data_IF_025892356892
#
_entry.id   IF_025892356892
#
_cell.length_a   1.000
_cell.length_b   1.000
_cell.length_c   1.000
_cell.angle_alpha   90.00
_cell.angle_beta   90.00
_cell.angle_gamma   90.00
#
_symmetry.space_group_name_H-M   'P 1'
#
loop_
_entity.id
_entity.type
_entity.pdbx_description
1 polymer ?
#
# COMPACT_ATOMS: atom_id res chain seq x y z
N UNK A 1 15.01 -9.09 4.81
CA UNK A 1 14.27 -7.97 4.64
C UNK A 1 13.62 -7.12 5.73
N UNK A 2 13.45 -5.47 5.24
CA UNK A 2 13.30 -4.51 6.08
C UNK A 2 11.50 -4.41 6.09
N UNK A 3 11.19 -4.28 6.93
CA UNK A 3 9.36 -4.12 7.56
C UNK A 3 9.36 -2.73 8.56
N UNK A 4 8.71 -2.21 8.22
CA UNK A 4 8.31 -0.88 9.19
C UNK A 4 7.24 -1.86 10.12
N UNK A 5 7.03 -1.76 11.15
CA UNK A 5 5.84 -2.51 11.99
C UNK A 5 5.87 -2.26 13.52
N UNK A 6 4.44 -1.69 13.81
CA UNK A 6 4.56 -1.61 15.30
C UNK A 6 3.00 -2.03 15.35
N UNK A 7 2.57 -2.74 16.79
CA UNK A 7 1.11 -3.00 16.83
C UNK A 7 0.40 -1.60 17.11
N UNK A 8 0.56 -1.06 17.17
CA UNK A 8 -0.36 0.82 17.03
C UNK A 8 -0.78 0.85 16.08
N UNK A 9 -0.27 -0.05 15.11
CA UNK A 9 -0.98 0.01 13.18
C UNK A 9 -2.23 -0.65 13.14
N UNK A 10 -2.29 -1.70 14.04
CA UNK A 10 -3.59 -2.71 14.58
C UNK A 10 -4.56 -1.92 15.02
N UNK A 11 -5.77 -2.40 14.72
CA UNK A 11 -7.11 -1.90 15.46
C UNK A 11 -8.50 -3.46 15.03
N UNK A 12 -8.89 -3.41 15.83
CA UNK A 12 -9.79 -4.44 15.85
C UNK A 12 -10.49 -4.33 14.61
N UNK A 13 -11.06 -5.68 13.59
CA UNK A 13 -11.48 -5.66 12.74
C UNK A 13 -12.81 -5.18 12.52
N UNK A 14 -13.60 -4.36 11.30
CA UNK A 14 -14.64 -3.47 10.80
C UNK A 14 -15.76 -4.35 10.33
N UNK A 15 -16.69 -4.93 10.52
CA UNK A 15 -17.77 -5.46 9.85
C UNK A 15 -16.79 -7.13 9.72
N UNK A 16 -17.21 -7.02 8.40
CA UNK A 16 -16.73 -8.41 7.52
C UNK A 16 -15.14 -7.68 7.17
N UNK A 17 -14.88 -6.76 6.68
CA UNK A 17 -13.30 -6.04 6.40
C UNK A 17 -12.18 -6.64 7.50
N UNK A 18 -11.41 -7.51 7.25
CA UNK A 18 -10.14 -7.78 7.67
C UNK A 18 -9.22 -6.50 8.25
N UNK A 19 -9.24 -5.64 6.98
CA UNK A 19 -8.08 -4.35 6.80
C UNK A 19 -7.64 -3.84 8.43
N UNK A 20 -8.31 -3.77 9.40
CA UNK A 20 -7.68 -3.36 10.39
C UNK A 20 -6.75 -3.78 10.98
N UNK A 21 -7.35 -5.19 11.24
CA UNK A 21 -6.60 -6.15 12.28
C UNK A 21 -5.98 -7.39 11.33
N UNK A 22 -5.74 -7.31 9.72
CA UNK A 22 -4.75 -8.02 9.12
C UNK A 22 -3.05 -7.51 9.08
N UNK A 23 -2.54 -6.40 9.72
CA UNK A 23 -1.09 -6.33 9.57
C UNK A 23 -1.02 -7.30 10.77
N UNK A 24 -1.48 -7.46 11.59
CA UNK A 24 -0.98 -8.48 12.71
C UNK A 24 -1.08 -9.44 12.23
N UNK A 25 -1.53 -10.24 11.58
CA UNK A 25 -1.98 -11.83 10.99
C UNK A 25 -0.82 -11.86 9.78
N UNK A 26 -0.50 -10.88 9.32
CA UNK A 26 0.49 -10.76 8.21
C UNK A 26 1.83 -11.11 8.68
N UNK A 27 2.24 -10.08 9.42
CA UNK A 27 3.75 -9.79 10.58
C UNK A 27 3.40 -11.15 11.48
N UNK A 28 2.86 -11.67 12.30
CA UNK A 28 3.11 -12.88 12.52
C UNK A 28 3.51 -14.18 11.85
N UNK A 29 2.87 -14.01 10.22
CA UNK A 29 3.40 -14.97 9.29
C UNK A 29 4.37 -15.01 8.74
N UNK A 30 5.20 -13.68 8.37
CA UNK A 30 6.86 -13.49 8.26
C UNK A 30 7.37 -13.43 9.25
N UNK A 31 7.29 -13.27 10.74
CA UNK A 31 8.53 -13.66 11.59
C UNK A 31 8.29 -14.85 11.41
N UNK A 32 7.40 -15.88 11.70
CA UNK A 32 7.12 -17.34 11.42
C UNK A 32 8.18 -17.97 10.18
N UNK A 33 7.94 -17.27 9.23
CA UNK A 33 8.68 -17.39 7.72
C UNK A 33 10.27 -17.32 7.76
N UNK A 34 10.49 -15.99 8.47
CA UNK A 34 11.43 -15.36 7.89
C UNK A 34 12.17 -14.99 9.49
N UNK A 35 12.50 -15.64 10.34
CA UNK A 35 12.88 -15.04 12.31
C UNK A 35 14.03 -13.75 12.19
N UNK A 36 14.93 -13.68 10.88
CA UNK A 36 15.87 -12.40 10.93
C UNK A 36 15.52 -11.15 9.84
N UNK A 37 13.94 -10.77 9.93
CA UNK A 37 13.39 -9.92 9.05
C UNK A 37 14.13 -8.54 10.37
N UNK A 38 14.78 -7.81 9.17
CA UNK A 38 14.93 -5.89 10.18
C UNK A 38 13.64 -5.66 10.29
N UNK A 39 12.61 -5.31 11.65
CA UNK A 39 12.23 -4.28 11.67
C UNK A 39 11.89 -3.16 12.17
N UNK A 40 11.78 -2.27 12.03
CA UNK A 40 11.60 -0.79 12.64
C UNK A 40 10.41 -0.60 12.75
N UNK A 41 10.10 0.54 13.99
CA UNK A 41 8.93 1.16 14.31
C UNK A 41 8.49 2.13 13.23
N UNK A 42 6.95 2.46 12.90
CA UNK A 42 7.15 3.58 12.20
C UNK A 42 6.73 4.82 13.50
N UNK A 43 7.43 5.82 12.60
CA UNK A 43 7.08 7.31 12.77
C UNK A 43 5.84 7.68 12.69
N UNK A 44 5.10 8.30 13.84
CA UNK A 44 3.36 8.47 13.31
C UNK A 44 3.59 9.95 12.65
N UNK A 45 3.05 10.33 11.45
CA UNK A 45 2.78 10.93 10.87
C UNK A 45 1.85 11.95 11.91
N UNK A 46 2.53 13.60 11.40
CA UNK A 46 1.58 14.65 12.25
C UNK A 46 0.04 15.02 11.84
N UNK A 47 -0.44 15.93 11.69
CA UNK A 47 -1.50 16.41 11.60
C UNK A 47 -1.57 16.94 10.43
N UNK A 48 -0.32 18.07 10.81
CA UNK A 48 0.24 18.63 9.71
C UNK A 48 0.66 17.77 8.62
N UNK A 49 1.52 16.69 8.00
CA UNK A 49 1.48 15.75 7.33
C UNK A 49 0.56 15.38 6.41
N UNK A 50 -0.87 15.15 7.37
CA UNK A 50 -1.43 14.46 6.54
C UNK A 50 -2.88 15.75 5.72
N UNK A 51 -2.29 16.83 6.59
CA UNK A 51 -2.91 17.78 5.78
C UNK A 51 -2.41 18.35 4.47
N UNK A 52 -1.19 17.74 4.25
CA UNK A 52 -0.36 17.68 3.00
C UNK A 52 -1.12 17.03 1.61
N UNK A 53 -2.04 15.93 2.47
CA UNK A 53 -2.73 15.33 1.25
C UNK A 53 -4.47 15.31 1.50
N UNK A 54 -5.22 15.93 2.31
CA UNK A 54 -5.55 15.59 3.04
C UNK A 54 -6.54 17.44 3.46
N UNK A 55 -7.60 17.33 3.14
CA UNK A 55 -8.33 18.97 3.67
C UNK A 55 -8.23 18.78 5.29
N UNK A 56 -7.88 19.77 5.61
CA UNK A 56 -7.78 19.91 7.46
C UNK A 56 -9.40 19.96 8.02
N UNK A 57 -10.63 20.16 7.86
CA UNK A 57 -11.10 20.00 8.41
C UNK A 57 -12.27 18.55 8.15
N UNK A 58 -11.49 17.88 7.42
CA UNK A 58 -11.81 16.15 7.25
C UNK A 58 -10.75 15.27 8.24
N UNK A 59 -9.26 16.02 8.15
CA UNK A 59 -8.20 15.38 8.90
C UNK A 59 -8.85 15.56 10.05
N UNK A 60 -8.88 16.92 10.67
CA UNK A 60 -9.36 17.01 12.63
C UNK A 60 -10.80 16.28 12.39
N UNK A 61 -11.69 15.91 11.38
CA UNK A 61 -13.00 15.61 11.81
C UNK A 61 -12.93 14.09 12.40
N UNK A 62 -12.14 13.17 11.21
CA UNK A 62 -11.48 12.26 11.74
C UNK A 62 -11.62 11.76 13.14
N UNK A 63 -9.80 12.66 13.37
CA UNK A 63 -9.24 12.13 14.20
C UNK A 63 -10.15 12.67 15.79
N UNK A 64 -10.77 13.61 15.55
CA UNK A 64 -11.58 13.75 16.66
C UNK A 64 -13.02 13.18 17.01
N UNK A 65 -13.28 11.66 16.04
CA UNK A 65 -14.41 11.48 16.08
C UNK A 65 -15.75 11.91 15.58
N UNK A 66 -15.74 12.86 14.98
CA UNK A 66 -16.86 13.91 14.25
C UNK A 66 -17.25 13.10 12.99
N UNK A 67 -16.02 12.90 12.09
CA UNK A 67 -16.43 12.21 11.08
C UNK A 67 -16.03 10.35 11.34
N UNK A 68 -16.80 10.18 10.62
CA UNK A 68 -16.74 8.58 10.44
C UNK A 68 -15.52 8.91 9.68
N UNK A 69 -14.77 7.03 9.58
CA UNK A 69 -13.55 6.41 8.98
C UNK A 69 -13.87 5.84 8.16
N UNK A 70 -12.96 5.03 6.81
CA UNK A 70 -13.04 4.07 6.11
C UNK A 70 -14.15 2.98 6.17
N UNK A 71 -14.26 3.03 7.04
CA UNK A 71 -15.20 1.56 7.80
C UNK A 71 -16.66 2.30 8.07
N UNK A 72 -16.58 3.46 7.65
CA UNK A 72 -18.16 4.11 8.57
C UNK A 72 -18.65 4.05 9.67
N UNK A 73 -17.04 4.07 10.10
CA UNK A 73 -17.75 4.34 11.76
C UNK A 73 -16.33 5.14 12.68
N UNK A 74 -16.85 5.39 13.45
CA UNK A 74 -16.28 6.75 14.76
C UNK A 74 -14.99 5.77 16.17
N UNK A 75 -15.38 5.04 15.32
CA UNK A 75 -13.88 3.88 16.73
C UNK A 75 -12.66 4.40 16.58
N UNK A 76 -12.63 4.87 17.89
CA UNK A 76 -11.46 5.66 18.51
C UNK A 76 -10.03 4.87 18.65
N UNK A 77 -10.61 3.52 18.46
CA UNK A 77 -9.29 2.56 17.94
C UNK A 77 -8.84 2.65 16.64
N UNK A 78 -9.77 2.54 15.90
CA UNK A 78 -9.15 3.04 14.41
C UNK A 78 -8.56 4.07 14.12
N UNK A 79 -9.24 5.61 14.95
CA UNK A 79 -8.65 6.86 15.02
C UNK A 79 -7.02 6.84 15.24
N UNK A 80 -7.04 5.84 16.27
CA UNK A 80 -5.70 5.91 17.16
C UNK A 80 -4.80 5.36 16.15
N UNK A 81 -4.61 4.49 15.34
CA UNK A 81 -3.80 3.78 14.68
C UNK A 81 -3.91 4.34 13.23
N UNK A 82 -4.40 5.61 12.34
CA UNK A 82 -4.43 6.18 11.55
C UNK A 82 -2.82 6.89 11.07
N UNK A 83 -2.62 7.51 12.29
CA UNK A 83 -1.21 8.51 12.43
C UNK A 83 -0.08 7.28 11.83
N UNK A 84 -0.14 5.86 12.54
CA UNK A 84 0.63 4.98 12.34
C UNK A 84 0.83 3.81 11.09
N UNK A 85 -0.25 4.22 10.44
CA UNK A 85 -0.38 3.49 9.58
C UNK A 85 0.13 3.99 8.40
N UNK A 86 -0.25 4.95 8.28
CA UNK A 86 0.88 6.47 6.70
C UNK A 86 1.84 6.56 7.79
N UNK A 87 1.92 6.29 8.63
CA UNK A 87 3.62 6.69 9.48
C UNK A 87 4.84 5.32 8.84
N UNK A 88 3.93 4.43 8.94
CA UNK A 88 4.66 2.97 8.18
C UNK A 88 4.95 3.42 6.82
N UNK A 89 4.32 3.38 6.22
CA UNK A 89 4.56 4.04 4.44
C UNK A 89 5.23 5.12 4.22
N UNK A 90 5.07 5.88 5.25
CA UNK A 90 5.86 7.29 5.03
C UNK A 90 7.56 6.97 5.14
N UNK A 91 7.92 6.27 6.62
CA UNK A 91 8.84 5.63 7.01
C UNK A 91 9.31 4.28 6.53
N UNK A 92 8.25 3.38 5.62
CA UNK A 92 9.01 2.15 4.69
C UNK A 92 9.72 3.48 3.29
N UNK A 93 9.14 4.04 2.65
CA UNK A 93 9.27 4.94 1.88
C UNK A 93 10.79 5.76 2.15
N UNK A 94 11.35 6.32 3.17
CA UNK A 94 12.30 7.02 3.41
C UNK A 94 13.40 5.60 3.83
N UNK A 95 13.14 4.86 3.97
CA UNK A 95 14.41 3.63 4.40
C UNK A 95 14.42 3.35 3.16
N UNK A 96 13.58 3.06 2.23
CA UNK A 96 13.67 2.54 1.30
C UNK A 96 14.87 3.27 -0.24
N UNK A 97 14.76 4.70 -0.20
CA UNK A 97 15.27 5.55 -0.25
C UNK A 97 16.70 5.70 0.10
N UNK A 98 16.81 5.44 1.24
CA UNK A 98 18.43 5.43 2.13
C UNK A 98 19.10 4.31 1.89
N UNK A 99 18.25 2.90 1.68
CA UNK A 99 19.20 1.79 1.00
C UNK A 99 19.12 1.00 -0.45
N UNK A 100 18.21 1.79 -0.97
CA UNK A 100 18.51 1.02 -2.69
C UNK A 100 17.28 0.09 -2.92
N UNK A 101 16.67 -0.49 -1.93
CA UNK A 101 15.93 -2.11 -2.05
C UNK A 101 14.41 -1.72 -1.55
N UNK A 102 13.70 -2.84 -1.37
CA UNK A 102 12.61 -2.98 -1.15
C UNK A 102 11.97 -2.88 0.01
N UNK A 103 10.94 -2.20 1.08
CA UNK A 103 10.79 -2.03 2.20
C UNK A 103 9.36 -1.98 2.24
N UNK A 104 8.94 -3.07 3.09
CA UNK A 104 7.81 -3.57 3.57
C UNK A 104 6.78 -2.69 4.58
N UNK A 105 5.46 -2.14 4.64
CA UNK A 105 4.32 -1.73 5.60
C UNK A 105 3.42 -2.45 5.67
N UNK A 106 3.34 -3.02 6.38
CA UNK A 106 2.48 -4.22 6.33
C UNK A 106 0.74 -3.65 6.79
N UNK A 107 0.39 -2.23 6.20
CA UNK A 107 -0.79 -2.30 6.47
C UNK A 107 -1.88 -2.21 5.10
N UNK A 108 -3.00 -2.18 5.49
CA UNK A 108 -4.41 -2.19 4.04
C UNK A 108 -4.11 -1.07 3.07
N UNK A 109 -5.24 -1.17 2.34
CA UNK A 109 -5.18 -0.19 1.51
C UNK A 109 -5.38 1.40 1.71
N UNK A 110 -5.15 1.94 0.88
CA UNK A 110 -4.85 3.73 1.04
C UNK A 110 -5.93 4.12 0.04
N UNK A 111 -6.20 3.67 -0.99
CA UNK A 111 -6.36 4.16 -2.52
C UNK A 111 -7.63 5.03 -2.41
N UNK A 112 -8.69 4.44 -1.95
CA UNK A 112 -10.38 5.17 -1.48
C UNK A 112 -10.11 6.11 -1.10
N UNK A 113 -9.09 6.70 0.20
CA UNK A 113 -9.13 7.89 1.18
C UNK A 113 -9.18 9.44 -0.12
N UNK A 114 -10.07 9.71 -0.12
CA UNK A 114 -9.88 10.85 -1.36
C UNK A 114 -9.30 12.23 -0.34
N UNK A 115 -9.42 13.41 -0.84
CA UNK A 115 -8.99 14.93 -0.63
C UNK A 115 -9.79 14.99 1.12
N UNK A 116 -10.89 15.08 0.76
CA UNK A 116 -11.64 15.64 1.96
C UNK A 116 -12.99 13.95 2.37
N UNK A 117 -12.66 12.96 2.14
CA UNK A 117 -13.59 11.88 2.21
C UNK A 117 -12.72 10.91 2.54
N UNK A 118 -13.32 9.42 3.54
CA UNK A 118 -13.00 8.32 3.60
C UNK A 118 -13.86 7.18 2.98
N UNK A 119 -13.31 6.21 2.30
CA UNK A 119 -14.16 5.54 1.60
C UNK A 119 -13.95 3.84 1.58
N UNK A 120 -14.59 2.84 1.36
CA UNK A 120 -14.02 1.85 1.36
C UNK A 120 -12.84 0.94 2.05
N UNK A 121 -13.26 1.12 3.45
CA UNK A 121 -12.07 0.98 4.51
C UNK A 121 -10.77 1.93 4.02
N UNK A 122 -10.37 2.48 3.33
CA UNK A 122 -9.40 3.47 3.59
C UNK A 122 -9.90 4.72 3.97
N UNK A 123 -9.47 5.61 5.63
CA UNK A 123 -9.68 6.56 5.70
C UNK A 123 -8.29 8.01 5.80
N UNK A 124 -7.40 7.54 5.43
CA UNK A 124 -5.93 8.43 5.36
C UNK A 124 -5.70 7.55 4.07
N UNK A 125 -5.16 8.49 2.74
CA UNK A 125 -4.53 7.77 1.65
C UNK A 125 -3.11 7.99 2.20
N UNK A 126 -2.33 6.58 2.69
CA UNK A 126 -1.17 6.83 3.14
C UNK A 126 -0.03 6.85 2.39
N UNK A 127 -0.38 6.33 0.81
CA UNK A 127 0.49 6.54 -0.10
C UNK A 127 0.58 8.48 -0.29
N UNK A 128 -0.38 8.80 -0.92
CA UNK A 128 -0.39 10.42 -1.28
C UNK A 128 0.45 11.10 0.08
N UNK A 129 -0.12 10.63 1.52
CA UNK A 129 0.66 11.52 2.74
C UNK A 129 1.75 11.55 2.69
N UNK A 130 2.41 10.17 2.35
CA UNK A 130 4.16 9.59 2.23
C UNK A 130 4.77 10.39 0.89
N UNK A 131 4.16 10.57 -0.09
CA UNK A 131 4.30 11.14 -1.43
C UNK A 131 4.92 12.73 -1.27
N UNK A 132 3.61 13.09 -0.68
CA UNK A 132 3.81 14.82 0.19
C UNK A 132 4.40 14.97 0.93
N UNK A 133 4.62 14.38 1.71
CA UNK A 133 5.41 14.55 2.67
C UNK A 133 7.30 14.59 2.16
N UNK A 134 7.48 13.70 1.64
CA UNK A 134 8.95 13.23 0.86
C UNK A 134 8.81 14.59 -0.19
N UNK A 135 8.17 15.19 -0.89
CA UNK A 135 8.48 15.91 -1.61
C UNK A 135 8.76 17.73 -1.15
N UNK A 136 7.64 17.54 0.43
CA UNK A 136 7.92 18.88 0.87
C UNK A 136 9.34 18.73 1.85
N UNK A 137 9.79 17.69 2.09
CA UNK A 137 11.20 17.68 2.59
C UNK A 137 12.21 17.21 1.21
N UNK A 138 12.15 16.73 0.51
CA UNK A 138 12.92 16.58 -0.79
C UNK A 138 12.12 17.73 -2.47
N UNK A 139 12.42 18.85 -2.72
CA UNK A 139 11.72 19.39 -3.87
C UNK A 139 12.51 19.07 -5.02
N UNK A 140 11.65 18.51 -6.00
CA UNK A 140 11.60 17.82 -7.40
C UNK A 140 11.79 16.42 -7.21
N UNK A 141 11.34 15.49 -5.94
CA UNK A 141 11.36 14.20 -6.02
C UNK A 141 10.18 13.69 -6.72
N UNK A 142 10.59 12.90 -7.76
CA UNK A 142 9.53 12.14 -8.57
C UNK A 142 8.75 10.71 -7.92
N UNK A 143 7.45 10.51 -7.88
CA UNK A 143 6.94 9.44 -6.69
C UNK A 143 6.36 8.82 -8.15
N UNK A 144 6.86 7.75 -8.06
CA UNK A 144 5.30 6.81 -8.42
C UNK A 144 4.44 6.09 -7.84
N UNK A 145 3.39 5.95 -8.21
CA UNK A 145 2.24 5.07 -7.69
C UNK A 145 2.10 4.14 -7.93
N UNK A 146 2.53 2.62 -8.27
CA UNK A 146 1.81 1.86 -8.98
C UNK A 146 0.84 0.60 -7.75
N UNK A 147 0.01 1.05 -8.40
CA UNK A 147 -1.40 0.19 -7.25
C UNK A 147 -1.75 -1.11 -8.36
N UNK A 148 -1.44 -2.01 -7.82
CA UNK A 148 -2.08 -2.74 -8.31
C UNK A 148 -3.13 -3.74 -7.16
N UNK A 149 -3.45 -3.12 -6.67
CA UNK A 149 -5.35 -3.24 -5.85
C UNK A 149 -6.18 -3.78 -7.27
N UNK A 150 -7.06 -4.42 -7.05
CA UNK A 150 -8.34 -4.95 -7.85
C UNK A 150 -8.82 -3.42 -7.80
N UNK A 151 -9.05 -2.82 -7.24
CA UNK A 151 -10.08 -1.78 -7.47
C UNK A 151 -9.59 -0.59 -7.92
N UNK A 152 -10.22 0.57 -8.39
CA UNK A 152 -9.71 1.61 -9.11
C UNK A 152 -8.51 2.49 -7.96
N UNK A 153 -8.16 2.95 -7.92
CA UNK A 153 -7.30 4.14 -6.71
C UNK A 153 -7.68 5.60 -7.11
N UNK A 154 -9.29 5.63 -6.77
CA UNK A 154 -10.16 6.84 -7.02
C UNK A 154 -9.63 8.12 -6.62
N UNK A 155 -9.47 7.42 -4.76
CA UNK A 155 -8.97 8.58 -3.84
C UNK A 155 -7.85 8.79 -4.28
N UNK A 156 -6.60 7.92 -4.06
CA UNK A 156 -5.34 8.47 -5.50
C UNK A 156 -5.62 9.78 -6.62
N UNK A 157 -6.57 9.24 -7.21
CA UNK A 157 -6.85 10.67 -8.59
C UNK A 157 -7.25 11.70 -8.17
N UNK A 158 -8.28 11.80 -6.94
CA UNK A 158 -8.64 12.89 -6.52
C UNK A 158 -7.66 13.73 -5.56
N UNK A 159 -7.34 13.43 -4.68
CA UNK A 159 -5.79 13.70 -4.11
C UNK A 159 -5.10 14.77 -5.47
N UNK A 160 -4.27 13.94 -6.18
CA UNK A 160 -3.55 14.59 -7.55
C UNK A 160 -4.28 15.71 -8.14
N UNK A 161 -5.59 15.57 -8.22
CA UNK A 161 -6.37 16.52 -9.06
C UNK A 161 -6.24 18.15 -7.94
N UNK A 162 -6.33 18.07 -6.59
CA UNK A 162 -5.84 19.27 -5.95
C UNK A 162 -4.60 19.31 -5.72
N UNK A 163 -3.50 18.30 -4.97
CA UNK A 163 -2.31 18.84 -5.11
C UNK A 163 -1.34 19.37 -6.47
N UNK A 164 -2.09 18.87 -7.52
CA UNK A 164 -1.64 18.62 -9.05
C UNK A 164 -0.49 17.08 -9.31
N UNK A 165 -0.56 16.80 -10.93
CA UNK A 165 0.31 15.28 -10.93
C UNK A 165 1.67 15.71 -11.51
N UNK A 166 1.77 17.04 -10.93
CA UNK A 166 3.49 17.05 -11.44
C UNK A 166 4.72 16.50 -10.16
N UNK A 167 5.86 15.97 -10.85
CA UNK A 167 6.42 14.98 -10.08
C UNK A 167 5.65 13.32 -9.71
N UNK A 168 4.39 13.20 -10.28
CA UNK A 168 3.46 12.22 -9.54
C UNK A 168 3.80 11.33 -10.97
N UNK A 169 3.79 9.74 -11.05
CA UNK A 169 3.74 9.04 -11.88
C UNK A 169 2.34 7.82 -10.80
N UNK A 170 0.79 7.98 -11.51
CA UNK A 170 -0.11 7.01 -10.59
C UNK A 170 -0.76 6.09 -11.85
N UNK A 171 -0.16 5.09 -11.69
CA UNK A 171 -0.82 3.32 -12.50
C UNK A 171 -1.60 2.70 -12.13
N UNK A 172 -2.89 2.70 -11.78
CA UNK A 172 -3.67 2.10 -11.40
C UNK A 172 -4.31 0.85 -12.04
N UNK A 173 -4.21 -0.55 -11.62
CA UNK A 173 -4.62 -1.51 -12.40
C UNK A 173 -6.12 -1.62 -12.75
N UNK A 174 -7.12 -1.48 -11.80
CA UNK A 174 -8.22 -1.56 -11.45
C UNK A 174 -9.39 -0.58 -12.17
N UNK A 175 -8.48 0.45 -13.10
CA UNK A 175 -8.71 1.16 -14.30
C UNK A 175 -8.77 0.50 -15.24
N UNK A 176 -8.16 -0.62 -15.65
CA UNK A 176 -8.07 -1.25 -17.01
C UNK A 176 -8.23 -3.05 -16.80
N UNK A 177 -7.91 -3.40 -15.61
CA UNK A 177 -8.14 -4.69 -15.22
C UNK A 177 -9.07 -5.10 -14.82
N UNK A 178 -10.51 -6.12 -14.82
CA UNK A 178 -11.15 -6.31 -14.39
C UNK A 178 -11.45 -7.94 -14.31
N UNK A 179 -13.16 -8.47 -13.72
CA UNK A 179 -12.55 -9.53 -13.59
C UNK A 179 -12.86 -10.42 -14.70
N UNK A 180 -13.12 -10.16 -16.44
CA UNK A 180 -12.80 -10.85 -17.41
C UNK A 180 -11.42 -10.22 -18.07
N UNK A 181 -10.90 -9.94 -17.34
CA UNK A 181 -9.35 -9.79 -18.02
C UNK A 181 -8.10 -11.13 -18.11
N UNK A 182 -7.92 -10.36 -19.36
CA UNK A 182 -6.95 -11.81 -19.44
C UNK A 182 -5.19 -11.62 -18.66
N UNK A 183 -5.28 -12.59 -17.65
CA UNK A 183 -4.25 -13.12 -16.80
C UNK A 183 -3.05 -12.66 -16.99
N UNK A 184 -2.80 -13.27 -18.53
CA UNK A 184 -1.46 -13.21 -19.19
C UNK A 184 -1.35 -11.74 -19.80
N UNK A 185 -2.48 -11.13 -20.51
CA UNK A 185 -1.98 -9.62 -21.22
C UNK A 185 -1.88 -9.00 -19.76
N UNK A 186 -2.42 -9.19 -18.89
CA UNK A 186 -2.04 -8.32 -17.60
C UNK A 186 -0.47 -8.58 -16.59
N UNK A 187 0.08 -9.77 -16.62
CA UNK A 187 1.43 -9.89 -16.55
C UNK A 187 2.21 -9.58 -17.38
N UNK A 188 2.05 -9.61 -18.53
CA UNK A 188 2.89 -9.15 -19.70
C UNK A 188 2.90 -7.21 -19.66
N UNK A 189 1.95 -6.63 -19.52
CA UNK A 189 2.06 -5.12 -19.59
C UNK A 189 2.68 -4.67 -17.83
N UNK A 190 2.90 -5.73 -17.12
CA UNK A 190 3.55 -4.76 -16.05
C UNK A 190 5.27 -4.79 -16.33
N UNK A 191 6.18 -5.05 -17.53
CA UNK A 191 7.24 -4.43 -18.35
C UNK A 191 6.54 -2.64 -18.85
N UNK A 192 5.27 -2.58 -19.19
CA UNK A 192 4.92 -1.53 -20.01
C UNK A 192 4.99 -0.14 -18.67
N UNK A 193 3.92 -0.57 -17.81
CA UNK A 193 4.00 -0.15 -16.39
C UNK A 193 5.31 0.41 -15.56
N UNK A 194 5.99 -0.84 -15.68
CA UNK A 194 7.69 -0.11 -15.33
C UNK A 194 8.35 1.02 -15.76
N UNK A 195 8.24 1.00 -17.10
CA UNK A 195 8.79 1.53 -17.93
C UNK A 195 8.03 3.38 -18.06
N UNK A 196 6.60 3.38 -17.84
CA UNK A 196 6.29 4.30 -17.46
C UNK A 196 7.32 5.04 -15.91
N UNK A 197 7.38 4.29 -15.23
CA UNK A 197 8.15 4.54 -13.72
C UNK A 197 9.29 5.08 -14.26
N UNK A 198 10.20 5.07 -15.20
CA UNK A 198 11.58 5.08 -15.36
C UNK A 198 11.20 6.54 -15.05
N UNK A 199 13.04 6.56 -14.39
CA UNK A 199 13.00 8.68 -13.74
C UNK A 199 12.29 8.69 -12.42
N UNK A 200 11.53 7.58 -11.95
CA UNK A 200 11.01 8.08 -10.86
C UNK A 200 12.15 8.03 -9.66
N UNK A 201 12.35 8.44 -8.44
CA UNK A 201 13.26 7.94 -7.28
C UNK A 201 12.75 7.37 -6.48
N UNK A 202 11.27 6.78 -6.44
CA UNK A 202 10.65 6.18 -5.19
C UNK A 202 9.48 5.60 -6.19
N UNK A 203 9.36 4.31 -5.68
CA UNK A 203 7.77 3.76 -6.13
C UNK A 203 7.42 3.14 -4.85
N UNK A 204 5.68 3.74 -4.90
CA UNK A 204 4.90 3.31 -3.56
C UNK A 204 3.93 2.18 -4.10
N UNK A 205 3.88 1.24 -3.64
CA UNK A 205 3.61 0.09 -4.54
C UNK A 205 2.22 -0.57 -3.67
N UNK A 206 1.02 -0.51 -3.71
CA UNK A 206 0.25 -0.56 -3.21
C UNK A 206 -0.27 -2.94 -3.86
N UNK A 207 0.35 -3.47 -3.02
CA UNK A 207 0.29 -5.19 -3.44
C UNK A 207 -0.79 -5.31 -3.16
N UNK A 208 -2.28 -5.57 -3.59
CA UNK A 208 -3.47 -6.30 -3.08
C UNK A 208 -3.34 -7.52 -3.52
N UNK A 209 -4.15 -8.04 -2.86
CA UNK A 209 -4.16 -9.54 -2.31
C UNK A 209 -5.99 -10.17 -3.16
N UNK A 210 -6.50 -8.77 -3.46
CA UNK A 210 -7.81 -8.70 -4.04
C UNK A 210 -8.16 -9.22 -5.63
N UNK A 211 -6.91 -8.97 -6.28
CA UNK A 211 -7.00 -9.37 -7.40
C UNK A 211 -7.00 -10.43 -7.65
N UNK A 212 -6.92 -11.69 -6.78
CA UNK A 212 -7.00 -13.44 -6.51
C UNK A 212 -8.45 -13.77 -7.25
N UNK A 213 -8.60 -14.75 -7.82
CA UNK A 213 -10.11 -15.51 -8.68
C UNK A 213 -10.83 -15.72 -6.96
N UNK A 214 -10.98 -15.85 -6.21
CA UNK A 214 -11.27 -16.57 -5.35
C UNK A 214 -11.77 -15.09 -4.15
N UNK A 215 -11.56 -13.95 -4.40
CA UNK A 215 -11.32 -13.09 -3.65
C UNK A 215 -12.93 -12.55 -3.57
N UNK A 216 -14.10 -12.15 -2.79
CA UNK A 216 -15.31 -12.02 -2.89
C UNK A 216 -15.64 -10.49 -3.52
N UNK A 217 -14.84 -9.56 -3.26
CA UNK A 217 -14.85 -8.20 -3.55
C UNK A 217 -14.16 -8.15 -5.76
N UNK A 218 -13.53 -9.67 -5.91
CA UNK A 218 -13.40 -9.34 -7.20
C UNK A 218 -11.86 -10.42 -7.31
N UNK A 219 -11.50 -9.99 -8.89
CA UNK A 219 -10.02 -10.73 -9.10
C UNK A 219 -10.24 -11.28 -10.68
N UNK A 220 -9.18 -11.71 -11.10
CA UNK A 220 -8.84 -12.19 -12.45
C UNK A 220 -7.65 -13.37 -12.07
N UNK A 221 -6.54 -13.63 -11.02
CA UNK A 221 -5.45 -13.91 -10.53
C UNK A 221 -5.58 -14.80 -10.24
N UNK A 222 -4.64 -16.00 -10.33
CA UNK A 222 -4.64 -17.11 -9.40
C UNK A 222 -3.42 -16.53 -8.03
N UNK A 223 -3.18 -17.62 -7.40
CA UNK A 223 -2.15 -17.54 -6.27
C UNK A 223 -0.65 -17.72 -6.66
N UNK A 224 -0.29 -18.24 -7.78
CA UNK A 224 0.86 -18.13 -8.70
C UNK A 224 1.12 -17.03 -9.65
N UNK A 225 -0.28 -16.43 -9.90
CA UNK A 225 -0.02 -15.48 -10.65
C UNK A 225 0.16 -14.33 -10.25
N UNK A 226 -0.01 -14.19 -8.99
CA UNK A 226 0.16 -12.83 -8.13
C UNK A 226 1.55 -12.81 -7.37
N UNK A 227 1.78 -13.98 -6.71
CA UNK A 227 3.50 -14.23 -7.14
C UNK A 227 4.45 -13.89 -8.29
N UNK A 228 4.07 -13.93 -9.22
CA UNK A 228 4.57 -13.50 -10.57
C UNK A 228 4.45 -12.01 -10.61
N UNK A 229 3.40 -11.21 -10.35
CA UNK A 229 3.05 -10.17 -10.24
C UNK A 229 4.03 -9.61 -9.68
N UNK A 230 4.30 -10.00 -8.93
CA UNK A 230 5.00 -9.10 -7.47
C UNK A 230 6.65 -9.11 -7.82
N UNK A 231 6.65 -10.72 -8.17
CA UNK A 231 8.28 -10.70 -8.30
C UNK A 231 8.53 -9.89 -9.75
N UNK A 232 7.85 -9.73 -10.67
CA UNK A 232 8.09 -8.77 -11.56
C UNK A 232 8.43 -7.36 -11.54
N UNK A 233 7.46 -6.99 -10.39
CA UNK A 233 7.21 -5.61 -10.05
C UNK A 233 8.55 -5.09 -9.23
N UNK A 234 8.99 -6.17 -8.14
CA UNK A 234 10.24 -6.05 -7.06
C UNK A 234 11.44 -6.36 -8.12
N UNK A 235 11.72 -7.08 -9.16
CA UNK A 235 12.72 -7.62 -10.04
C UNK A 235 12.68 -6.76 -10.82
N UNK A 236 12.11 -6.25 -11.65
CA UNK A 236 12.01 -4.95 -12.94
C UNK A 236 12.17 -3.96 -12.12
N UNK A 237 11.90 -2.69 -10.91
CA UNK A 237 11.62 -2.17 -10.56
C UNK A 237 13.83 -1.75 -9.49
N UNK A 238 14.00 -2.86 -9.42
CA UNK A 238 15.18 -3.12 -8.79
C UNK A 238 16.26 -3.07 -10.37
N UNK A 239 16.22 -3.76 -11.19
CA UNK A 239 17.04 -3.71 -12.40
C UNK A 239 16.94 -2.14 -12.66
N UNK A 240 15.89 -1.47 -12.76
CA UNK A 240 16.09 -0.01 -13.27
C UNK A 240 16.67 1.14 -11.42
N UNK A 241 17.03 0.71 -10.80
CA UNK A 241 17.79 0.93 -9.88
C UNK A 241 16.35 1.97 -8.51
N UNK A 242 15.70 1.23 -8.69
CA UNK A 242 14.32 2.29 -8.15
C UNK A 242 13.65 1.86 -7.02
N UNK A 243 14.18 2.42 -6.16
CA UNK A 243 13.75 1.70 -4.84
C UNK A 243 11.87 1.82 -4.45
N UNK A 244 11.59 0.32 -3.58
CA UNK A 244 10.44 0.86 -3.56
C UNK A 244 9.73 0.38 -2.10
N UNK A 245 8.95 1.02 -1.52
CA UNK A 245 8.12 0.89 -0.83
C UNK A 245 6.68 0.15 -0.80
N UNK A 246 6.23 -0.57 -0.22
CA UNK A 246 5.19 -1.36 -0.56
C UNK A 246 4.31 -2.12 1.00
N UNK A 247 2.90 -1.92 0.63
CA UNK A 247 1.71 -1.96 1.57
C UNK A 247 0.73 -3.39 0.53
N UNK A 248 -0.10 -4.05 1.70
CA UNK A 248 -0.80 -4.75 1.22
C UNK A 248 -2.07 -4.81 0.58
N UNK A 249 -2.66 -3.57 0.73
CA UNK A 249 -3.79 -3.47 -0.11
C UNK A 249 -5.10 -4.30 0.58
N UNK A 250 -5.88 -4.66 -0.18
CA UNK A 250 -7.30 -5.14 -0.02
C UNK A 250 -6.67 -6.85 -0.11
N UNK A 251 -7.42 -7.42 -0.34
CA UNK A 251 -8.05 -9.03 -0.16
C UNK A 251 -8.69 -9.06 1.16
N UNK A 252 -10.26 -10.13 0.69
CA UNK A 252 -10.93 -10.12 1.79
C UNK A 252 -11.52 -11.58 1.39
N UNK A 253 -10.88 -12.39 1.77
CA UNK A 253 -10.72 -13.88 1.38
C UNK A 253 -11.31 -14.66 2.98
N UNK A 254 -12.47 -15.25 3.20
CA UNK A 254 -12.49 -16.25 4.15
C UNK A 254 -12.13 -17.73 3.80
N UNK A 255 -11.45 -18.07 4.87
CA UNK A 255 -10.55 -17.39 6.16
C UNK A 255 -9.20 -16.48 5.55
N UNK A 256 -9.01 -15.67 6.76
CA UNK A 256 -8.00 -14.63 6.10
C UNK A 256 -6.76 -15.23 6.43
N UNK A 257 -6.61 -16.24 6.38
CA UNK A 257 -5.71 -17.20 6.14
C UNK A 257 -5.13 -17.15 4.84
N UNK A 258 -6.15 -17.30 3.80
CA UNK A 258 -5.62 -17.28 2.58
C UNK A 258 -5.18 -16.18 1.86
N UNK A 259 -5.64 -14.69 2.00
CA UNK A 259 -4.98 -13.30 2.41
C UNK A 259 -3.52 -13.48 3.15
N UNK A 260 -3.56 -14.04 3.63
CA UNK A 260 -1.88 -13.98 5.09
C UNK A 260 -1.08 -14.73 3.55
N UNK A 261 -1.33 -16.17 3.37
CA UNK A 261 -0.39 -17.00 2.23
C UNK A 261 0.02 -16.17 1.02
N UNK A 262 -1.35 -15.23 0.50
CA UNK A 262 -0.94 -14.54 -0.91
C UNK A 262 0.06 -12.98 0.01
N UNK A 263 0.11 -12.77 0.91
CA UNK A 263 0.83 -11.87 1.39
C UNK A 263 2.53 -12.27 1.84
N UNK A 264 2.38 -13.67 2.21
CA UNK A 264 3.75 -14.48 2.31
C UNK A 264 4.14 -14.63 1.10
N UNK A 265 3.81 -15.14 0.04
CA UNK A 265 4.42 -14.89 -1.55
C UNK A 265 4.68 -13.84 -2.35
N UNK A 266 3.93 -12.65 -1.64
CA UNK A 266 4.76 -11.21 -1.86
C UNK A 266 6.04 -11.08 -1.36
N UNK A 267 6.23 -11.41 0.45
CA UNK A 267 7.07 -11.63 0.72
C UNK A 267 8.60 -12.31 0.32
N UNK A 268 8.18 -13.11 -0.11
CA UNK A 268 9.11 -14.10 -0.90
C UNK A 268 9.39 -13.59 -2.36
N UNK A 269 8.56 -12.92 -3.17
CA UNK A 269 8.99 -12.19 -4.30
C UNK A 269 9.58 -11.27 -3.89
N UNK A 270 9.73 -10.10 -3.02
CA UNK A 270 10.84 -9.37 -2.72
C UNK A 270 11.63 -9.55 -2.41
N UNK A 271 12.18 -10.91 -1.28
CA UNK A 271 13.57 -11.28 -0.81
C UNK A 271 14.25 -11.83 -2.10
N UNK A 272 13.45 -12.86 -3.05
CA UNK A 272 14.04 -13.34 -4.23
C UNK A 272 14.77 -12.31 -5.02
N UNK A 273 13.58 -11.40 -5.36
CA UNK A 273 14.68 -10.15 -6.39
C UNK A 273 15.22 -9.27 -5.49
N UNK A 274 15.42 -9.41 -4.37
CA UNK A 274 16.64 -8.48 -3.73
C UNK A 274 18.21 -9.66 -3.45
N UNK A 275 17.96 -10.97 -4.25
CA UNK A 275 19.21 -11.85 -4.15
C UNK A 275 19.06 -12.45 -2.92
N UNK A 276 18.11 -12.21 -1.61
CA UNK A 276 17.95 -13.08 -0.67
C UNK A 276 17.75 -14.98 -0.98
N UNK A 277 18.13 -15.12 -0.22
CA UNK A 277 18.04 -17.13 0.19
C UNK A 277 16.70 -17.27 0.80
N UNK A 278 15.29 -17.83 0.11
CA UNK A 278 13.90 -18.38 1.38
C UNK A 278 13.94 -19.24 1.49
#
# INVERSE_FOLDING_TARGET
MRVVYSELMNAPAQGFSPSAAKPAAVMAAWRAAWPNLQVRAPVPVTRDQLCLAHDAAFVDGVLSLRKPNGFATRNAAVAASLPYTSGAMLTAARWAMESGGAVAAPVSGFHHASWDEAADFCTFNGLMVAAMALRAERPGLRVGILDYDYHYGNGTDDILGHVGREGFVHITAGERWHHDADPRAFLENIANDLDELAGCNLVLYQAGADPHVDDPLGGFLTTPQLALRDWRVFAGLRERGIPVAWNLAGGYQDPLSKVVAIHVNTMRAAIEAEGGVV
#
